data_IF_080098799923
#
_entry.id   IF_080098799923
#
_cell.length_a   1.000
_cell.length_b   1.000
_cell.length_c   1.000
_cell.angle_alpha   90.00
_cell.angle_beta   90.00
_cell.angle_gamma   90.00
#
_symmetry.space_group_name_H-M   'P 1'
#
loop_
_entity.id
_entity.type
_entity.pdbx_description
1 polymer ?
#
# COMPACT_ATOMS: atom_id res chain seq x y z
N UNK A 1 -4.60 -15.76 -27.29
CA UNK A 1 -5.79 -14.39 -27.10
C UNK A 1 -6.19 -14.77 -25.83
N UNK A 2 -5.73 -13.57 -24.34
CA UNK A 2 -6.82 -14.15 -23.70
C UNK A 2 -8.19 -13.51 -23.96
N UNK A 3 -9.09 -14.16 -23.69
CA UNK A 3 -10.23 -13.76 -23.32
C UNK A 3 -10.55 -13.15 -21.70
N UNK A 4 -11.28 -12.28 -22.07
CA UNK A 4 -11.35 -11.24 -21.06
C UNK A 4 -12.22 -12.01 -19.84
N UNK A 5 -12.36 -11.78 -18.56
CA UNK A 5 -13.20 -12.24 -17.47
C UNK A 5 -14.11 -11.26 -17.80
N UNK A 6 -15.20 -11.67 -18.80
CA UNK A 6 -16.43 -10.66 -18.82
C UNK A 6 -17.24 -10.75 -17.33
N UNK A 7 -16.73 -10.72 -16.60
CA UNK A 7 -17.56 -9.87 -15.27
C UNK A 7 -18.43 -8.59 -16.03
N UNK A 8 -19.92 -8.24 -16.01
CA UNK A 8 -20.31 -7.31 -16.72
C UNK A 8 -20.13 -6.66 -15.89
N UNK A 9 -19.07 -5.27 -16.11
CA UNK A 9 -19.39 -4.30 -15.81
C UNK A 9 -20.72 -3.19 -15.04
N UNK A 10 -21.69 -4.41 -14.93
CA UNK A 10 -23.02 -3.08 -15.31
C UNK A 10 -23.64 -4.18 -13.83
N UNK A 11 -24.36 -3.80 -12.81
CA UNK A 11 -25.47 -4.93 -12.02
C UNK A 11 -26.71 -5.11 -12.96
N UNK A 12 -26.80 -6.24 -13.13
CA UNK A 12 -27.81 -7.04 -13.55
C UNK A 12 -28.28 -7.97 -12.82
N UNK A 13 -29.80 -7.52 -12.31
CA UNK A 13 -30.51 -8.11 -11.21
C UNK A 13 -31.27 -9.76 -11.87
N UNK A 14 -31.07 -9.85 -12.98
CA UNK A 14 -31.59 -10.96 -13.64
C UNK A 14 -30.42 -12.09 -13.55
N UNK A 15 -29.06 -11.65 -14.11
CA UNK A 15 -28.00 -12.44 -13.15
C UNK A 15 -27.75 -12.85 -12.31
N UNK A 16 -27.76 -11.86 -10.86
CA UNK A 16 -27.70 -12.48 -9.89
C UNK A 16 -28.91 -13.59 -9.62
N UNK A 17 -30.28 -12.96 -10.00
CA UNK A 17 -31.21 -13.94 -9.63
C UNK A 17 -30.56 -15.37 -10.30
N UNK A 18 -30.21 -15.18 -11.45
CA UNK A 18 -29.79 -16.42 -12.13
C UNK A 18 -28.93 -17.89 -11.46
N UNK A 19 -28.17 -16.88 -10.78
CA UNK A 19 -26.88 -17.53 -9.84
C UNK A 19 -27.33 -17.89 -8.29
N UNK A 20 -28.46 -17.23 -8.28
CA UNK A 20 -28.58 -17.70 -6.95
C UNK A 20 -29.74 -18.92 -6.87
N UNK A 21 -30.46 -19.27 -7.93
CA UNK A 21 -30.58 -20.23 -8.11
C UNK A 21 -29.79 -21.18 -8.45
N UNK A 22 -29.00 -20.74 -8.99
CA UNK A 22 -27.99 -22.54 -9.81
C UNK A 22 -27.33 -22.55 -8.08
N UNK A 23 -27.12 -21.80 -7.41
CA UNK A 23 -26.36 -22.08 -6.18
C UNK A 23 -27.63 -22.87 -5.00
N UNK A 24 -28.73 -22.32 -5.04
CA UNK A 24 -29.52 -22.85 -4.68
C UNK A 24 -29.68 -24.35 -4.85
N UNK A 25 -30.47 -24.87 -6.16
CA UNK A 25 -30.29 -26.16 -6.96
C UNK A 25 -29.01 -26.81 -6.47
N UNK A 26 -27.95 -26.43 -6.99
CA UNK A 26 -26.69 -27.34 -6.15
C UNK A 26 -26.41 -27.56 -4.92
N UNK A 27 -27.65 -26.78 -3.97
CA UNK A 27 -26.97 -27.03 -2.52
C UNK A 27 -28.64 -28.70 -2.06
N UNK A 28 -28.97 -28.44 -3.07
CA UNK A 28 -30.49 -29.47 -2.97
C UNK A 28 -31.58 -28.68 -2.31
N UNK A 29 -31.66 -27.06 -2.36
CA UNK A 29 -32.64 -25.88 -1.43
C UNK A 29 -33.78 -26.12 -2.25
N UNK A 30 -35.11 -26.50 -1.78
CA UNK A 30 -36.30 -25.53 -2.79
C UNK A 30 -36.37 -24.22 -2.04
N UNK A 31 -36.73 -23.29 -3.21
CA UNK A 31 -37.50 -22.16 -2.59
C UNK A 31 -38.10 -22.02 -1.15
N UNK A 32 -39.13 -22.67 -0.89
CA UNK A 32 -39.34 -22.52 0.33
C UNK A 32 -38.43 -23.09 1.85
N UNK A 33 -37.09 -23.71 1.10
CA UNK A 33 -36.18 -23.94 2.13
C UNK A 33 -35.22 -23.02 2.55
N UNK A 34 -34.99 -22.03 1.33
CA UNK A 34 -33.68 -21.29 1.13
C UNK A 34 -34.72 -19.74 2.01
N UNK A 35 -35.94 -19.75 1.55
CA UNK A 35 -36.60 -18.62 2.36
C UNK A 35 -36.28 -18.82 4.00
N UNK A 36 -36.99 -19.96 4.19
CA UNK A 36 -36.75 -20.45 5.45
C UNK A 36 -35.81 -19.83 6.58
N UNK A 37 -34.06 -20.19 5.60
CA UNK A 37 -33.11 -20.08 6.33
C UNK A 37 -32.93 -18.47 6.08
N UNK A 38 -33.29 -17.74 5.58
CA UNK A 38 -32.86 -16.17 5.34
C UNK A 38 -34.10 -15.44 5.78
N UNK A 39 -35.22 -15.97 6.63
CA UNK A 39 -36.18 -15.15 7.01
C UNK A 39 -37.12 -15.05 6.39
N UNK A 40 -37.56 -14.84 5.11
CA UNK A 40 -38.31 -14.21 3.79
C UNK A 40 -39.56 -15.27 3.57
N UNK A 41 -40.26 -14.86 2.35
CA UNK A 41 -40.84 -15.64 2.21
C UNK A 41 -40.81 -16.18 0.75
N UNK A 42 -41.63 -17.67 0.44
CA UNK A 42 -40.94 -18.15 -1.26
C UNK A 42 -41.29 -17.29 -2.18
N UNK A 43 -42.14 -16.83 -2.05
CA UNK A 43 -42.36 -15.81 -2.96
C UNK A 43 -41.20 -14.34 -3.29
N UNK A 44 -40.58 -13.97 -2.55
CA UNK A 44 -39.37 -13.32 -2.46
C UNK A 44 -38.57 -13.73 -3.10
N UNK A 45 -37.66 -14.85 -2.48
CA UNK A 45 -37.23 -15.28 -3.15
C UNK A 45 -37.30 -16.21 -4.81
N UNK A 46 -38.51 -16.19 -5.39
CA UNK A 46 -38.71 -16.57 -6.41
C UNK A 46 -38.71 -14.80 -7.51
N UNK A 47 -39.08 -13.75 -6.43
CA UNK A 47 -39.14 -12.56 -6.98
C UNK A 47 -37.46 -12.43 -7.71
N UNK A 48 -36.88 -12.31 -6.76
CA UNK A 48 -35.54 -12.51 -6.59
C UNK A 48 -34.88 -13.22 -8.06
N UNK A 49 -35.02 -14.55 -7.86
CA UNK A 49 -34.46 -15.72 -8.70
C UNK A 49 -35.02 -14.81 -10.12
N UNK A 50 -35.98 -14.65 -10.51
CA UNK A 50 -37.12 -14.06 -11.96
C UNK A 50 -35.96 -12.85 -12.32
N UNK A 51 -35.03 -12.09 -10.99
CA UNK A 51 -34.67 -10.42 -11.44
C UNK A 51 -35.91 -9.58 -11.50
N UNK A 52 -37.05 -9.83 -10.56
CA UNK A 52 -37.71 -8.50 -10.89
C UNK A 52 -38.25 -8.04 -9.90
N UNK A 53 -37.54 -8.30 -8.43
CA UNK A 53 -37.21 -7.90 -7.28
C UNK A 53 -35.72 -7.72 -7.02
N UNK A 54 -35.45 -6.31 -6.63
CA UNK A 54 -34.28 -5.36 -6.26
C UNK A 54 -33.84 -6.36 -4.67
N UNK A 55 -32.54 -6.84 -4.95
CA UNK A 55 -32.09 -7.23 -3.77
C UNK A 55 -31.21 -6.07 -3.06
N UNK A 56 -31.19 -5.89 -1.96
CA UNK A 56 -30.61 -4.77 -1.09
C UNK A 56 -29.41 -5.86 -0.34
N UNK A 57 -28.54 -5.05 -0.40
CA UNK A 57 -26.72 -5.73 0.09
C UNK A 57 -26.82 -6.61 1.28
N UNK A 58 -27.41 -6.20 2.28
CA UNK A 58 -28.10 -6.96 3.31
C UNK A 58 -28.56 -7.95 3.22
N UNK A 59 -29.57 -8.23 2.07
CA UNK A 59 -30.13 -9.79 1.59
C UNK A 59 -29.03 -10.51 0.74
N UNK A 60 -28.25 -9.41 -0.02
CA UNK A 60 -27.06 -10.32 -0.70
C UNK A 60 -26.05 -11.21 0.35
N UNK A 61 -25.52 -10.38 1.08
CA UNK A 61 -24.71 -11.38 2.10
C UNK A 61 -25.72 -12.53 3.44
N UNK A 62 -26.96 -11.88 3.72
CA UNK A 62 -27.94 -13.50 3.89
C UNK A 62 -27.95 -14.42 3.17
N UNK A 63 -28.03 -14.12 1.57
CA UNK A 63 -28.19 -15.18 0.42
C UNK A 63 -26.87 -15.98 0.45
N UNK A 64 -25.71 -15.22 0.54
CA UNK A 64 -24.36 -15.63 0.47
C UNK A 64 -24.05 -16.73 1.26
N UNK A 65 -24.37 -16.03 2.45
CA UNK A 65 -24.43 -17.12 4.13
C UNK A 65 -25.09 -18.05 4.12
N UNK A 66 -26.52 -18.30 4.07
CA UNK A 66 -26.94 -19.27 2.88
C UNK A 66 -26.72 -20.27 2.08
N UNK A 67 -25.97 -20.20 0.77
CA UNK A 67 -25.76 -20.66 0.64
C UNK A 67 -24.43 -20.85 -0.22
N UNK A 68 -23.81 -20.92 1.23
CA UNK A 68 -22.02 -20.88 1.33
C UNK A 68 -21.39 -20.96 0.31
N UNK A 69 -21.04 -19.77 -0.40
CA UNK A 69 -20.63 -18.88 -1.36
C UNK A 69 -20.56 -17.04 -1.00
N UNK A 70 -19.56 -16.73 -1.75
CA UNK A 70 -19.51 -15.26 -1.31
C UNK A 70 -20.63 -14.30 -1.81
N UNK A 71 -20.84 -13.09 -0.98
CA UNK A 71 -21.73 -12.15 -2.16
C UNK A 71 -20.88 -11.35 -3.18
N UNK A 72 -19.63 -11.20 -2.83
CA UNK A 72 -19.12 -11.13 -4.44
C UNK A 72 -19.37 -12.41 -6.13
N UNK A 73 -19.55 -13.25 -6.01
CA UNK A 73 -19.55 -14.65 -6.66
C UNK A 73 -21.31 -14.68 -7.15
N UNK A 74 -21.89 -14.26 -5.88
CA UNK A 74 -23.18 -13.66 -6.56
C UNK A 74 -23.61 -12.83 -6.96
N UNK A 75 -23.21 -11.31 -7.03
CA UNK A 75 -22.88 -10.71 -7.42
C UNK A 75 -22.02 -10.42 -9.40
N UNK A 76 -21.53 -11.38 -9.04
CA UNK A 76 -20.61 -11.43 -10.74
C UNK A 76 -21.66 -12.23 -11.69
N UNK A 77 -22.40 -13.59 -11.29
CA UNK A 77 -22.93 -14.29 -12.18
C UNK A 77 -22.51 -14.93 -13.07
N UNK A 78 -20.63 -15.56 -12.87
CA UNK A 78 -20.56 -16.74 -13.66
C UNK A 78 -20.71 -17.50 -13.88
N UNK A 79 -20.80 -18.04 -15.54
CA UNK A 79 -21.20 -19.00 -16.07
C UNK A 79 -19.96 -20.10 -15.51
N UNK A 80 -19.37 -20.76 -14.75
CA UNK A 80 -18.66 -21.75 -14.09
C UNK A 80 -18.08 -22.21 -15.46
N UNK A 81 -17.17 -20.99 -16.10
CA UNK A 81 -16.17 -21.49 -16.84
C UNK A 81 -15.31 -22.36 -16.29
N UNK A 82 -15.30 -23.57 -16.75
CA UNK A 82 -14.18 -25.28 -15.70
C UNK A 82 -12.90 -24.75 -16.43
N UNK A 83 -12.23 -23.11 -16.65
CA UNK A 83 -11.33 -23.21 -16.92
C UNK A 83 -10.19 -22.30 -15.31
N UNK A 84 -9.80 -23.50 -14.68
CA UNK A 84 -9.08 -23.61 -13.38
C UNK A 84 -8.08 -24.72 -13.85
N UNK A 85 -7.95 -25.53 -14.51
CA UNK A 85 -6.81 -26.52 -14.95
C UNK A 85 -5.59 -25.88 -14.73
N UNK A 86 -5.05 -25.44 -14.16
CA UNK A 86 -3.66 -25.45 -14.26
C UNK A 86 -3.10 -27.05 -14.65
N UNK A 87 -2.59 -27.04 -15.48
CA UNK A 87 -1.99 -28.24 -16.49
C UNK A 87 -1.13 -29.18 -15.29
N UNK A 88 -2.26 -29.98 -14.57
CA UNK A 88 -1.75 -30.77 -13.81
C UNK A 88 -0.52 -30.98 -13.78
N UNK A 89 0.15 -31.35 -14.53
CA UNK A 89 1.59 -31.82 -15.01
C UNK A 89 2.21 -30.24 -14.42
N UNK A 90 2.05 -29.15 -14.60
CA UNK A 90 3.15 -28.28 -13.85
C UNK A 90 3.00 -28.18 -12.34
N UNK A 91 1.55 -28.60 -11.55
CA UNK A 91 1.18 -28.36 -10.56
C UNK A 91 1.79 -29.76 -9.75
N UNK A 92 1.96 -30.96 -10.65
CA UNK A 92 2.64 -31.89 -10.37
C UNK A 92 4.04 -31.97 -10.24
N UNK A 93 4.54 -31.46 -10.96
CA UNK A 93 6.40 -31.10 -11.41
C UNK A 93 6.66 -30.37 -10.11
N UNK A 94 5.77 -29.22 -9.50
CA UNK A 94 6.10 -28.32 -8.86
C UNK A 94 6.35 -29.36 -7.39
N UNK A 95 4.62 -29.81 -7.16
CA UNK A 95 4.85 -30.84 -5.95
C UNK A 95 6.20 -31.74 -5.93
N UNK A 96 6.22 -32.53 -7.44
CA UNK A 96 7.75 -33.75 -7.24
C UNK A 96 9.00 -32.91 -7.21
N UNK A 97 9.15 -31.78 -7.36
CA UNK A 97 10.50 -31.01 -7.35
C UNK A 97 9.98 -30.42 -5.55
N UNK A 98 9.52 -29.83 -4.95
CA UNK A 98 9.36 -29.94 -3.37
C UNK A 98 9.60 -30.86 -2.68
N UNK A 99 9.52 -32.20 -2.81
CA UNK A 99 9.68 -33.68 -2.61
C UNK A 99 10.85 -33.60 -3.04
N UNK A 100 11.63 -32.99 -3.81
CA UNK A 100 13.11 -33.25 -3.95
C UNK A 100 14.54 -32.61 -3.57
N UNK A 101 13.95 -31.54 -2.77
CA UNK A 101 14.39 -30.48 -1.86
C UNK A 101 14.93 -31.80 -0.26
N UNK A 102 16.16 -32.33 0.04
CA UNK A 102 16.36 -33.03 1.17
C UNK A 102 16.64 -31.93 2.45
N UNK A 103 16.67 -30.58 2.09
CA UNK A 103 17.24 -29.93 3.17
C UNK A 103 15.59 -29.12 3.52
N UNK A 104 15.39 -29.63 5.09
CA UNK A 104 14.18 -29.62 5.46
C UNK A 104 13.71 -27.48 5.67
N UNK A 105 14.43 -27.02 6.08
CA UNK A 105 14.56 -25.55 6.32
C UNK A 105 14.33 -24.94 4.99
N UNK A 106 14.91 -25.09 3.87
CA UNK A 106 14.19 -24.78 2.57
C UNK A 106 13.02 -25.08 1.98
N UNK A 107 12.68 -26.75 2.85
CA UNK A 107 11.14 -27.10 2.01
C UNK A 107 10.18 -26.45 2.73
N UNK A 108 10.37 -25.93 3.83
CA UNK A 108 9.90 -25.12 4.85
C UNK A 108 9.44 -23.22 4.70
N UNK A 109 10.89 -23.01 3.81
CA UNK A 109 10.26 -21.85 3.11
C UNK A 109 10.17 -21.74 2.08
N UNK A 110 10.34 -23.00 1.08
CA UNK A 110 9.32 -22.74 -0.16
C UNK A 110 8.14 -23.18 0.16
N UNK A 111 7.02 -23.62 0.83
CA UNK A 111 6.24 -23.76 1.09
C UNK A 111 5.38 -22.35 1.82
N UNK A 112 6.30 -21.64 2.80
CA UNK A 112 6.20 -20.11 3.31
C UNK A 112 5.52 -19.68 2.29
N UNK A 113 6.74 -19.21 0.94
CA UNK A 113 6.26 -18.92 0.02
C UNK A 113 5.24 -18.66 -0.94
N UNK A 114 4.64 -19.66 -1.28
CA UNK A 114 3.92 -20.40 -1.83
C UNK A 114 2.52 -19.95 -1.07
N UNK A 115 2.16 -20.03 0.10
CA UNK A 115 1.45 -19.68 0.92
C UNK A 115 1.15 -18.33 1.05
N UNK A 116 1.99 -17.60 1.01
CA UNK A 116 2.68 -15.78 1.07
C UNK A 116 1.59 -15.77 -0.33
N UNK A 117 2.38 -15.85 -1.42
CA UNK A 117 1.73 -16.07 -2.91
C UNK A 117 0.59 -15.83 -2.75
N UNK A 118 -0.27 -17.14 -2.37
CA UNK A 118 -1.76 -17.18 -2.18
C UNK A 118 -2.34 -16.08 -1.42
N UNK A 119 -2.18 -15.91 -0.17
CA UNK A 119 -2.38 -14.62 0.68
C UNK A 119 -2.83 -13.29 0.06
N UNK A 120 -1.88 -12.91 -0.88
CA UNK A 120 -1.31 -11.89 -1.73
C UNK A 120 -2.52 -11.56 -3.25
N UNK A 121 -2.62 -12.60 -3.18
CA UNK A 121 -3.52 -12.89 -4.56
C UNK A 121 -5.00 -13.22 -4.12
N UNK A 122 -5.66 -13.17 -3.09
CA UNK A 122 -6.91 -13.58 -2.23
C UNK A 122 -7.42 -12.14 -1.91
N UNK A 123 -6.51 -11.57 -1.15
CA UNK A 123 -6.32 -9.84 -0.80
C UNK A 123 -6.12 -9.36 -1.29
N UNK A 124 -6.57 -7.97 -1.47
CA UNK A 124 -6.12 -6.32 -2.10
C UNK A 124 -4.70 -6.52 -1.45
N UNK A 125 -3.36 -6.78 -2.34
CA UNK A 125 -2.08 -7.22 -1.31
C UNK A 125 -1.48 -5.75 -0.49
N UNK A 126 -2.56 -4.85 -0.33
CA UNK A 126 -2.21 -4.16 0.49
C UNK A 126 -2.41 -3.94 2.04
N UNK A 127 -3.37 -4.85 2.16
CA UNK A 127 -4.12 -4.90 3.51
C UNK A 127 -3.45 -6.25 4.10
N UNK A 128 -3.36 -7.17 3.75
CA UNK A 128 -2.47 -8.50 4.16
C UNK A 128 -0.76 -7.90 4.26
N UNK A 129 -0.45 -7.54 3.54
CA UNK A 129 1.11 -6.47 3.54
C UNK A 129 1.19 -5.45 5.40
N UNK A 130 -0.02 -4.95 5.65
CA UNK A 130 -0.15 -4.50 6.39
C UNK A 130 -0.35 -5.16 7.63
N UNK A 131 -1.21 -5.99 7.53
CA UNK A 131 -1.06 -6.82 8.86
C UNK A 131 -0.24 -7.74 9.53
N UNK A 132 0.67 -8.55 8.28
CA UNK A 132 1.77 -9.19 8.32
C UNK A 132 2.85 -7.85 9.04
N UNK A 133 2.82 -7.00 8.49
CA UNK A 133 3.91 -5.93 9.39
C UNK A 133 3.50 -5.29 10.45
N UNK A 134 2.17 -5.57 10.89
CA UNK A 134 1.80 -5.01 12.00
C UNK A 134 2.62 -5.98 12.96
N UNK A 135 1.59 -7.58 12.61
CA UNK A 135 2.25 -8.74 13.38
C UNK A 135 3.65 -8.45 13.61
N UNK A 136 5.10 -8.40 12.73
CA UNK A 136 6.12 -8.43 13.04
C UNK A 136 6.53 -7.86 13.56
N UNK A 137 6.05 -6.19 13.76
CA UNK A 137 6.27 -5.38 14.40
C UNK A 137 5.97 -5.57 15.98
N UNK A 138 4.67 -6.02 16.17
CA UNK A 138 4.25 -6.31 17.71
C UNK A 138 5.36 -7.24 18.46
N UNK A 139 5.94 -8.04 17.65
CA UNK A 139 6.81 -9.02 18.31
C UNK A 139 8.53 -9.00 17.73
N UNK A 140 8.10 -7.63 18.16
CA UNK A 140 10.00 -7.15 18.05
C UNK A 140 10.75 -7.12 17.37
N UNK A 141 10.73 -7.52 16.00
CA UNK A 141 11.40 -7.32 14.67
C UNK A 141 11.67 -6.02 14.37
N UNK A 142 12.48 -5.40 14.54
CA UNK A 142 12.99 -3.67 14.22
C UNK A 142 12.88 -3.61 12.49
N UNK A 143 11.54 -3.40 12.43
CA UNK A 143 10.87 -2.69 10.93
C UNK A 143 10.72 -1.57 10.87
N UNK A 144 11.84 -0.60 10.46
CA UNK A 144 11.39 1.04 10.25
C UNK A 144 10.56 0.86 8.85
N UNK A 145 9.31 1.08 8.98
CA UNK A 145 8.57 1.32 8.09
C UNK A 145 7.01 0.55 8.41
N UNK A 146 6.37 0.84 8.40
CA UNK A 146 4.65 0.55 8.18
C UNK A 146 3.54 0.89 9.14
N UNK A 147 3.01 2.14 8.37
CA UNK A 147 1.58 2.40 8.59
C UNK A 147 1.59 3.66 9.13
N UNK A 148 1.01 4.73 7.48
CA UNK A 148 0.67 6.11 7.88
C UNK A 148 -1.27 5.67 7.80
N UNK A 149 -1.09 5.35 9.47
CA UNK A 149 -2.66 5.29 9.64
C UNK A 149 -2.73 5.83 11.21
N UNK A 150 -3.34 7.44 11.40
CA UNK A 150 -3.72 7.51 12.69
C UNK A 150 -4.18 7.18 13.66
N UNK A 151 -3.43 6.92 15.00
CA UNK A 151 -4.11 6.61 16.07
C UNK A 151 -4.98 7.91 16.53
N UNK A 152 -5.69 7.22 16.76
CA UNK A 152 -6.87 8.39 16.53
C UNK A 152 -8.45 7.41 16.69
N UNK A 153 -8.47 6.34 17.41
CA UNK A 153 -9.80 6.11 17.85
C UNK A 153 -9.46 4.13 18.38
N UNK A 154 -9.05 4.55 19.84
CA UNK A 154 -9.36 3.80 20.57
C UNK A 154 -10.35 4.48 21.66
N UNK A 155 -11.45 3.86 20.83
CA UNK A 155 -12.46 3.41 21.89
C UNK A 155 -13.81 2.92 21.38
N UNK A 156 -14.28 1.51 21.35
CA UNK A 156 -15.56 1.75 22.25
C UNK A 156 -16.08 0.06 21.67
N UNK A 157 -15.58 -0.82 22.10
CA UNK A 157 -16.63 -2.42 22.46
C UNK A 157 -16.22 -3.26 21.04
N UNK A 158 -16.45 -4.36 20.84
CA UNK A 158 -16.72 -6.11 20.49
C UNK A 158 -17.80 -6.00 19.56
N UNK A 159 -17.96 -4.66 18.98
CA UNK A 159 -19.18 -4.29 18.00
C UNK A 159 -18.93 -4.97 16.46
N UNK A 160 -19.44 -6.44 16.49
CA UNK A 160 -19.25 -6.59 14.74
C UNK A 160 -19.46 -5.87 13.88
N UNK A 161 -18.42 -5.59 13.29
CA UNK A 161 -18.43 -3.89 12.65
C UNK A 161 -19.47 -4.39 11.13
N UNK A 162 -20.45 -3.21 11.34
CA UNK A 162 -21.35 -3.76 10.51
C UNK A 162 -21.43 -3.95 8.52
N UNK A 163 -21.75 -4.40 8.07
CA UNK A 163 -21.76 -4.51 6.37
C UNK A 163 -22.06 -3.53 5.73
N UNK A 164 -22.46 -2.51 6.29
CA UNK A 164 -22.65 -1.28 5.96
C UNK A 164 -22.06 -0.52 5.84
N UNK A 165 -21.01 -0.41 7.05
CA UNK A 165 -19.33 0.06 7.48
C UNK A 165 -18.87 -0.06 6.42
N UNK A 166 -18.12 -1.35 6.35
CA UNK A 166 -17.56 -2.08 5.90
C UNK A 166 -17.59 -1.98 3.91
N UNK A 167 -18.62 -1.36 3.57
CA UNK A 167 -18.77 -0.81 1.74
C UNK A 167 -18.62 0.24 1.82
N UNK A 168 -18.85 1.03 2.92
CA UNK A 168 -18.26 2.45 2.72
C UNK A 168 -16.67 2.80 3.27
N UNK A 169 -16.23 2.12 3.91
CA UNK A 169 -14.85 1.95 4.01
C UNK A 169 -14.16 1.75 2.75
N UNK A 170 -14.63 0.61 1.93
CA UNK A 170 -14.17 0.13 0.63
C UNK A 170 -14.32 1.65 -0.95
N UNK A 171 -15.80 2.17 -0.58
CA UNK A 171 -16.25 3.46 -1.26
C UNK A 171 -14.78 4.27 -1.25
N UNK A 172 -14.39 4.78 0.56
CA UNK A 172 -13.52 5.66 0.43
C UNK A 172 -12.00 5.41 0.02
N UNK A 173 -11.96 4.35 -0.18
CA UNK A 173 -10.63 3.67 -0.27
C UNK A 173 -10.73 4.11 -1.88
N UNK A 174 -11.57 3.81 -2.33
CA UNK A 174 -11.52 3.80 -4.15
C UNK A 174 -11.38 4.97 -4.56
N UNK A 175 -12.05 5.98 -3.48
CA UNK A 175 -12.67 7.59 -4.08
C UNK A 175 -10.62 8.47 -3.48
N UNK A 176 -10.58 7.82 -2.76
CA UNK A 176 -8.67 8.51 -2.64
C UNK A 176 -8.36 7.78 -3.29
N UNK A 177 -7.94 6.51 -3.83
CA UNK A 177 -7.42 6.52 -5.11
C UNK A 177 -7.25 6.75 -6.38
N UNK A 178 -8.71 7.61 -6.54
CA UNK A 178 -8.98 8.44 -7.58
C UNK A 178 -8.89 9.51 -7.25
N UNK A 179 -8.23 10.44 -6.59
CA UNK A 179 -7.85 11.70 -6.29
C UNK A 179 -9.35 12.67 -5.62
N UNK A 180 -10.17 11.97 -5.24
CA UNK A 180 -11.45 12.40 -5.49
C UNK A 180 -11.81 12.67 -3.76
N UNK A 181 -12.34 14.11 -3.61
CA UNK A 181 -12.89 15.08 -2.44
C UNK A 181 -14.13 14.07 -2.22
N UNK A 182 -14.91 14.18 -1.07
CA UNK A 182 -16.53 13.30 -0.82
C UNK A 182 -16.94 14.58 -1.67
N UNK A 183 -17.00 15.79 -1.95
CA UNK A 183 -17.07 16.38 -3.14
C UNK A 183 -17.78 16.32 -4.38
N UNK A 184 -16.35 16.05 -4.69
CA UNK A 184 -16.25 15.59 -6.32
C UNK A 184 -17.13 14.13 -6.36
N UNK A 185 -17.08 13.22 -5.51
CA UNK A 185 -17.54 12.13 -5.71
C UNK A 185 -19.07 12.60 -5.74
N UNK A 186 -19.64 12.80 -4.57
CA UNK A 186 -21.16 13.50 -4.91
C UNK A 186 -21.43 13.82 -5.98
N UNK A 187 -20.53 15.13 -6.11
CA UNK A 187 -21.08 15.96 -7.33
C UNK A 187 -21.25 14.90 -8.77
N UNK A 188 -20.02 13.77 -8.86
CA UNK A 188 -20.13 12.80 -9.96
C UNK A 188 -21.26 12.11 -10.44
N UNK A 189 -21.44 11.39 -9.19
CA UNK A 189 -22.98 10.47 -8.74
C UNK A 189 -24.41 11.39 -8.44
N UNK A 190 -23.96 12.51 -8.53
CA UNK A 190 -25.44 13.35 -8.49
C UNK A 190 -25.95 12.86 -7.11
N UNK A 191 -25.61 12.97 -5.83
CA UNK A 191 -26.46 13.38 -4.75
C UNK A 191 -25.34 14.60 -3.67
N UNK A 192 -26.11 14.29 -2.69
CA UNK A 192 -25.86 15.88 -1.46
C UNK A 192 -24.16 14.99 -1.02
N UNK A 193 -22.83 15.73 -0.96
CA UNK A 193 -21.99 15.57 -0.07
C UNK A 193 -22.55 14.75 1.72
N UNK A 194 -23.52 14.94 1.91
CA UNK A 194 -23.64 14.34 3.08
C UNK A 194 -23.85 12.74 2.95
N UNK A 195 -24.87 12.86 2.12
CA UNK A 195 -24.91 11.34 1.58
C UNK A 195 -23.53 10.20 1.34
N UNK A 196 -22.50 10.87 0.78
CA UNK A 196 -20.97 9.99 1.03
C UNK A 196 -20.82 10.03 2.16
N UNK A 197 -20.71 10.92 2.83
CA UNK A 197 -20.24 10.98 4.28
C UNK A 197 -20.90 9.95 4.66
N UNK A 198 -22.30 9.66 5.11
CA UNK A 198 -23.35 8.76 5.86
C UNK A 198 -22.71 6.99 5.32
N UNK A 199 -22.51 7.04 3.96
CA UNK A 199 -22.29 5.85 3.17
C UNK A 199 -20.78 5.96 3.84
N UNK A 200 -19.39 6.57 3.91
CA UNK A 200 -18.16 6.20 4.22
C UNK A 200 -18.45 6.26 5.53
N UNK A 201 -18.82 6.44 6.62
CA UNK A 201 -19.15 6.41 8.16
C UNK A 201 -20.29 5.23 8.96
N UNK A 202 -20.91 4.34 7.34
CA UNK A 202 -21.70 3.42 7.41
C UNK A 202 -22.94 3.49 8.24
N UNK A 203 -23.04 5.01 8.75
CA UNK A 203 -24.40 5.88 8.89
C UNK A 203 -25.64 5.64 8.19
N UNK A 204 -25.70 5.16 6.86
CA UNK A 204 -26.81 4.60 5.75
C UNK A 204 -26.23 3.62 5.19
N UNK A 205 -26.88 3.01 4.97
CA UNK A 205 -27.13 1.14 4.10
C UNK A 205 -27.01 2.26 2.50
N UNK A 206 -26.19 1.50 1.63
CA UNK A 206 -26.15 1.70 0.25
C UNK A 206 -26.93 0.82 -0.08
N UNK A 207 -27.88 1.50 -1.44
CA UNK A 207 -28.46 0.42 -2.43
C UNK A 207 -27.26 -0.40 -3.64
N UNK A 208 -27.71 -1.57 -3.95
CA UNK A 208 -26.99 -1.77 -4.98
C UNK A 208 -27.04 -1.14 -6.38
N UNK A 209 -27.47 -0.37 -6.28
CA UNK A 209 -27.54 0.76 -7.41
C UNK A 209 -26.96 1.63 -7.48
N UNK A 210 -26.95 2.18 -5.79
CA UNK A 210 -25.94 3.51 -5.89
C UNK A 210 -24.53 2.97 -5.61
N UNK A 211 -24.39 2.01 -5.36
CA UNK A 211 -23.30 1.36 -5.38
C UNK A 211 -22.88 0.88 -6.69
N UNK A 212 -23.26 0.60 -7.52
CA UNK A 212 -23.12 0.70 -9.04
C UNK A 212 -22.95 1.84 -9.98
N UNK A 213 -23.74 2.57 -9.32
CA UNK A 213 -23.34 4.12 -9.92
C UNK A 213 -22.06 4.62 -8.81
N UNK A 214 -21.75 4.67 -7.83
CA UNK A 214 -20.27 4.57 -7.30
C UNK A 214 -19.67 3.91 -8.00
N UNK A 215 -19.95 2.55 -8.51
CA UNK A 215 -18.83 1.95 -9.09
C UNK A 215 -18.28 2.30 -10.53
N UNK A 216 -18.91 2.96 -11.39
CA UNK A 216 -19.34 3.66 -12.46
C UNK A 216 -18.46 4.59 -12.38
N UNK A 217 -18.32 5.49 -11.38
CA UNK A 217 -17.48 7.03 -11.46
C UNK A 217 -16.73 6.26 -11.21
N UNK A 218 -16.41 5.56 -10.29
CA UNK A 218 -14.54 5.20 -10.00
C UNK A 218 -14.03 4.27 -10.95
N UNK A 219 -14.66 3.98 -11.93
CA UNK A 219 -14.07 3.18 -13.21
C UNK A 219 -13.58 1.45 -12.65
N UNK A 220 -14.51 1.07 -11.82
CA UNK A 220 -13.94 -0.12 -11.08
C UNK A 220 -15.14 -0.87 -11.28
N UNK A 221 -15.14 -2.30 -11.20
CA UNK A 221 -16.59 -3.41 -10.82
C UNK A 221 -17.02 -2.87 -9.64
N UNK A 222 -18.46 -3.48 -9.62
CA UNK A 222 -19.02 -3.44 -8.27
C UNK A 222 -18.84 -4.34 -7.16
N UNK A 223 -17.93 -5.71 -7.46
CA UNK A 223 -17.27 -6.50 -6.77
C UNK A 223 -16.10 -6.18 -6.14
N UNK A 224 -15.80 -4.82 -6.33
CA UNK A 224 -14.63 -4.44 -5.36
C UNK A 224 -14.77 -3.72 -4.74
N UNK A 225 -16.27 -3.45 -4.04
CA UNK A 225 -16.89 -2.42 -2.61
C UNK A 225 -17.67 -3.63 -2.55
N UNK A 226 -17.78 -4.91 -2.67
CA UNK A 226 -18.60 -5.40 -1.70
C UNK A 226 -17.06 -6.12 -0.96
N UNK A 227 -17.26 -5.90 0.45
CA UNK A 227 -16.25 -6.76 1.16
C UNK A 227 -16.48 -8.27 1.40
N UNK A 228 -15.36 -8.98 1.45
CA UNK A 228 -15.46 -10.48 1.58
C UNK A 228 -16.22 -10.67 3.14
N UNK A 229 -17.19 -11.19 3.45
CA UNK A 229 -17.79 -11.41 5.19
C UNK A 229 -16.76 -12.67 5.64
N UNK A 230 -15.35 -13.08 4.62
CA UNK A 230 -15.15 -14.60 5.10
C UNK A 230 -13.52 -13.61 6.12
N UNK A 231 -13.53 -12.80 6.12
CA UNK A 231 -12.00 -11.96 6.55
C UNK A 231 -12.54 -11.73 8.25
N UNK A 232 -12.40 -12.54 9.06
CA UNK A 232 -11.56 -11.99 10.47
C UNK A 232 -10.78 -12.95 11.41
N UNK A 233 -12.02 -14.35 11.64
CA UNK A 233 -10.98 -15.22 12.35
C UNK A 233 -9.84 -16.40 11.24
N UNK A 234 -10.44 -16.41 10.28
CA UNK A 234 -9.06 -17.61 9.44
C UNK A 234 -8.15 -16.87 9.23
N UNK A 235 -7.86 -15.62 8.53
CA UNK A 235 -6.72 -14.67 8.36
C UNK A 235 -5.93 -14.46 9.39
N UNK A 236 -6.44 -14.05 10.64
CA UNK A 236 -5.18 -13.12 11.51
C UNK A 236 -4.68 -15.31 12.60
N UNK A 237 -5.57 -16.01 12.52
CA UNK A 237 -5.34 -17.06 12.76
C UNK A 237 -3.97 -17.63 11.83
N UNK A 238 -4.06 -17.90 10.82
CA UNK A 238 -3.28 -17.88 9.82
C UNK A 238 -2.01 -17.07 9.64
N UNK A 239 -2.33 -15.77 9.77
CA UNK A 239 -1.02 -14.84 9.60
C UNK A 239 -0.30 -15.17 11.35
N UNK A 240 -0.99 -15.34 12.22
CA UNK A 240 -0.38 -16.15 13.57
C UNK A 240 0.52 -17.48 13.46
N UNK A 241 -0.21 -18.10 12.87
CA UNK A 241 0.53 -19.18 12.45
C UNK A 241 1.61 -19.32 11.81
N UNK A 242 1.56 -18.15 10.38
CA UNK A 242 2.93 -17.97 9.32
C UNK A 242 4.10 -17.57 10.12
N UNK A 243 3.64 -16.14 10.90
CA UNK A 243 4.60 -15.56 11.90
C UNK A 243 5.43 -16.63 12.74
N UNK A 244 4.88 -17.71 13.22
CA UNK A 244 5.26 -18.64 13.68
C UNK A 244 6.08 -19.85 13.17
N UNK A 245 5.94 -20.31 11.90
CA UNK A 245 6.28 -20.66 11.34
C UNK A 245 7.54 -20.30 10.59
N UNK A 246 7.78 -19.16 10.69
CA UNK A 246 8.58 -17.84 10.14
C UNK A 246 10.10 -17.92 11.41
N UNK A 247 9.50 -17.87 12.33
CA UNK A 247 10.19 -17.95 13.50
C UNK A 247 10.95 -18.99 13.52
N UNK A 248 10.50 -20.53 13.29
CA UNK A 248 11.21 -21.12 13.37
C UNK A 248 12.88 -22.15 11.93
N UNK A 249 12.33 -20.67 11.31
CA UNK A 249 13.97 -20.65 10.30
C UNK A 249 15.28 -20.52 11.38
N UNK A 250 15.85 -21.11 11.02
CA UNK A 250 17.34 -20.72 12.03
C UNK A 250 17.88 -20.24 11.36
N UNK A 251 18.12 -20.36 10.01
CA UNK A 251 18.80 -19.86 8.95
C UNK A 251 18.68 -17.88 8.77
N UNK A 252 19.55 -17.34 8.74
CA UNK A 252 19.39 -16.15 8.86
C UNK A 252 19.25 -15.20 7.11
N UNK A 253 20.23 -16.02 6.35
CA UNK A 253 19.72 -15.80 4.88
C UNK A 253 18.39 -16.06 4.53
N UNK A 254 17.86 -17.47 5.05
CA UNK A 254 17.11 -17.83 4.30
C UNK A 254 15.53 -16.81 4.81
N UNK A 255 16.08 -16.07 6.35
CA UNK A 255 14.52 -15.35 6.42
C UNK A 255 14.84 -13.74 6.10
N UNK A 256 15.99 -13.55 5.47
CA UNK A 256 16.36 -12.22 4.69
C UNK A 256 15.56 -12.50 3.24
N UNK A 257 15.66 -13.52 2.91
CA UNK A 257 15.09 -13.58 1.00
C UNK A 257 13.42 -14.02 1.48
N UNK A 258 12.93 -14.34 2.33
CA UNK A 258 11.46 -14.27 2.28
C UNK A 258 11.00 -13.03 3.00
N UNK A 259 11.81 -11.91 3.52
CA UNK A 259 11.71 -10.63 4.22
C UNK A 259 11.35 -9.96 2.59
N UNK A 260 13.46 -10.02 1.79
CA UNK A 260 13.01 -9.56 0.13
C UNK A 260 11.70 -9.84 -0.85
N UNK A 261 11.59 -10.93 -0.67
CA UNK A 261 10.76 -11.68 -1.80
C UNK A 261 9.02 -11.10 -0.97
N UNK A 262 8.79 -10.95 0.09
CA UNK A 262 7.77 -10.10 0.79
C UNK A 262 7.54 -8.45 0.37
N UNK A 263 8.95 -7.83 0.41
CA UNK A 263 8.89 -6.33 -0.03
C UNK A 263 9.06 -6.19 -1.53
N UNK A 264 9.78 -7.01 -2.31
CA UNK A 264 10.09 -6.93 -3.23
C UNK A 264 8.76 -6.37 -4.80
N UNK A 265 7.59 -7.06 -3.91
CA UNK A 265 6.72 -6.52 -4.51
C UNK A 265 5.52 -5.48 -4.07
N UNK A 266 6.11 -4.59 -3.15
CA UNK A 266 6.11 -3.01 -2.95
C UNK A 266 7.01 -2.39 -4.04
N UNK A 267 6.48 -2.15 -5.44
CA UNK A 267 7.03 -1.10 -6.41
C UNK A 267 6.61 0.06 -5.65
N UNK A 268 7.79 1.04 -6.01
CA UNK A 268 7.67 2.18 -5.77
C UNK A 268 6.90 2.98 -5.37
N UNK A 269 7.32 3.09 -4.05
CA UNK A 269 6.51 4.18 -3.03
C UNK A 269 6.48 5.52 -3.15
N UNK A 270 6.19 5.82 -4.14
CA UNK A 270 6.09 7.75 -4.44
C UNK A 270 5.60 8.33 -3.09
N UNK A 271 5.90 8.81 -2.37
CA UNK A 271 5.41 9.78 -1.44
C UNK A 271 5.36 11.11 -2.79
N UNK A 272 4.46 12.32 -1.70
CA UNK A 272 4.31 13.23 -2.23
C UNK A 272 5.64 14.02 -1.68
N UNK A 273 6.14 15.43 -2.12
CA UNK A 273 6.86 15.99 -1.63
C UNK A 273 6.42 16.48 -0.11
N UNK A 274 8.13 15.93 0.01
CA UNK A 274 8.19 16.12 1.66
C UNK A 274 9.55 17.39 2.35
N UNK A 275 9.55 18.18 3.27
CA UNK A 275 10.66 18.64 3.43
C UNK A 275 11.92 17.89 4.31
N UNK A 276 12.83 18.48 4.06
CA UNK A 276 13.78 18.01 4.19
C UNK A 276 14.55 19.06 5.28
N UNK A 277 15.48 18.01 6.45
CA UNK A 277 16.06 18.66 7.34
C UNK A 277 17.67 19.55 6.95
N UNK A 278 17.95 20.47 7.49
CA UNK A 278 18.59 21.17 7.24
C UNK A 278 19.69 21.57 8.67
N UNK A 279 20.80 21.86 8.94
CA UNK A 279 21.78 22.42 10.05
C UNK A 279 20.93 23.43 10.79
N UNK A 280 20.37 24.63 10.23
CA UNK A 280 19.73 25.84 11.13
C UNK A 280 18.01 26.01 9.51
N UNK A 281 17.45 26.28 10.61
CA UNK A 281 16.34 27.15 9.71
C UNK A 281 15.22 27.75 10.20
N UNK A 282 16.33 28.73 11.05
CA UNK A 282 15.74 30.22 11.76
C UNK A 282 15.83 31.52 11.09
N UNK A 283 16.37 32.47 12.02
CA UNK A 283 16.31 33.80 11.78
C UNK A 283 18.28 33.67 10.62
N UNK A 284 19.25 32.68 11.41
CA UNK A 284 19.72 32.26 10.72
C UNK A 284 19.95 30.87 9.68
N UNK A 285 20.15 30.78 8.51
CA UNK A 285 19.27 29.49 8.01
C UNK A 285 20.40 29.20 7.14
N UNK A 286 20.89 27.73 6.75
CA UNK A 286 21.27 27.09 5.59
C UNK A 286 20.76 26.98 4.43
N UNK A 287 21.16 26.65 3.19
CA UNK A 287 20.89 26.20 1.92
C UNK A 287 21.70 24.99 1.26
N UNK A 288 21.06 23.97 1.29
CA UNK A 288 21.85 22.80 0.60
C UNK A 288 21.00 21.53 0.36
N UNK A 289 20.45 22.13 -0.39
CA UNK A 289 18.89 20.78 -1.12
C UNK A 289 20.12 19.45 -1.58
N UNK A 290 19.16 18.42 -1.43
CA UNK A 290 19.83 17.21 -2.13
C UNK A 290 19.27 17.03 -3.31
N UNK A 291 19.96 16.05 -3.81
CA UNK A 291 20.41 15.89 -5.17
C UNK A 291 19.35 15.12 -5.37
N UNK A 292 18.66 14.98 -6.82
CA UNK A 292 18.53 13.79 -7.42
C UNK A 292 18.90 12.53 -7.33
N UNK A 293 18.66 11.79 -7.04
CA UNK A 293 18.79 10.20 -6.69
C UNK A 293 20.14 9.80 -5.56
N UNK A 294 19.77 11.00 -4.81
CA UNK A 294 20.89 11.15 -3.48
C UNK A 294 20.08 9.71 -2.87
N UNK A 295 20.35 9.05 -1.76
CA UNK A 295 20.04 8.79 -0.59
C UNK A 295 19.83 9.04 0.26
N UNK A 296 18.88 8.81 0.84
CA UNK A 296 18.16 9.72 1.98
C UNK A 296 17.47 8.82 3.03
N UNK A 297 17.53 9.43 4.94
CA UNK A 297 16.54 8.61 5.23
C UNK A 297 15.69 9.44 5.31
N UNK A 298 14.14 8.67 5.16
CA UNK A 298 12.72 9.27 5.89
C UNK A 298 12.67 8.88 6.83
N UNK A 299 12.15 10.21 7.93
CA UNK A 299 11.82 9.74 9.34
C UNK A 299 9.65 9.76 9.34
N UNK A 300 9.51 9.32 9.34
CA UNK A 300 8.05 9.25 9.46
C UNK A 300 7.24 9.17 10.76
N UNK A 301 7.32 10.43 11.56
CA UNK A 301 6.83 10.68 12.27
C UNK A 301 5.50 9.29 13.12
N UNK A 302 5.26 8.98 14.02
CA UNK A 302 4.12 8.20 14.18
C UNK A 302 3.69 7.22 13.00
N UNK A 303 4.40 7.04 11.86
CA UNK A 303 4.86 6.10 10.82
C UNK A 303 3.74 6.83 9.67
N UNK A 304 3.24 7.76 9.63
CA UNK A 304 2.70 8.62 8.57
C UNK A 304 4.13 9.37 7.61
N UNK A 305 3.60 8.82 6.33
CA UNK A 305 4.51 9.34 5.52
C UNK A 305 4.18 10.35 4.40
N UNK A 306 3.34 11.25 4.64
CA UNK A 306 2.58 12.19 4.24
C UNK A 306 3.16 13.46 5.32
N UNK A 307 3.31 13.35 6.61
CA UNK A 307 4.23 14.22 7.97
C UNK A 307 5.64 13.79 7.33
N UNK A 308 6.09 13.21 6.93
CA UNK A 308 7.55 12.44 6.76
C UNK A 308 8.70 13.70 6.41
N UNK A 309 9.77 13.75 7.22
CA UNK A 309 10.97 14.82 6.99
C UNK A 309 11.74 13.84 6.30
N UNK A 310 12.51 14.30 5.53
CA UNK A 310 13.61 14.05 5.24
C UNK A 310 15.35 14.67 5.92
N UNK A 311 15.83 13.37 5.75
CA UNK A 311 17.02 13.31 6.53
C UNK A 311 18.12 12.94 5.41
N UNK A 312 18.96 13.86 4.34
CA UNK A 312 20.03 13.96 3.64
C UNK A 312 21.15 13.18 4.23
N UNK A 313 22.11 12.83 3.42
CA UNK A 313 23.27 12.82 3.49
C UNK A 313 23.90 11.10 3.91
N UNK A 314 23.39 10.23 3.06
CA UNK A 314 23.50 8.70 3.66
C UNK A 314 24.65 8.04 2.27
N UNK A 315 25.73 7.99 2.14
CA UNK A 315 26.44 7.86 1.59
C UNK A 315 26.05 6.59 0.85
N UNK A 316 27.02 6.37 -0.27
CA UNK A 316 26.06 5.07 -1.36
C UNK A 316 27.59 4.54 -2.15
N UNK A 317 27.06 3.29 -2.71
CA UNK A 317 28.23 3.25 -3.61
C UNK A 317 28.41 4.33 -4.85
N UNK A 318 27.47 4.59 -5.65
CA UNK A 318 27.80 5.66 -6.33
C UNK A 318 28.05 6.99 -5.69
N UNK A 319 27.86 7.24 -4.87
CA UNK A 319 28.33 8.75 -4.29
C UNK A 319 29.32 8.30 -2.84
N UNK A 320 30.40 8.03 -2.67
CA UNK A 320 31.10 7.43 -1.38
C UNK A 320 31.66 8.43 -1.07
N UNK A 321 32.01 8.06 0.60
CA UNK A 321 32.56 9.45 1.49
C UNK A 321 33.60 10.12 0.73
N UNK A 322 33.66 11.55 0.60
CA UNK A 322 35.04 12.16 -0.34
C UNK A 322 36.27 11.88 0.66
N UNK A 323 36.63 11.60 1.37
CA UNK A 323 37.52 10.86 2.33
C UNK A 323 37.52 9.88 3.83
N UNK A 324 38.56 9.63 4.00
CA UNK A 324 38.60 8.27 4.99
C UNK A 324 39.65 8.54 5.70
N UNK A 325 40.36 10.04 5.70
CA UNK A 325 41.06 10.08 7.09
C UNK A 325 40.56 11.33 8.40
N UNK A 326 40.82 10.57 9.33
CA UNK A 326 40.22 11.31 10.46
C UNK A 326 41.12 12.92 10.48
N UNK A 327 41.88 13.16 10.18
CA UNK A 327 42.58 14.33 10.09
C UNK A 327 41.98 15.51 9.59
N UNK A 328 41.08 14.89 8.58
CA UNK A 328 40.99 16.10 7.03
C UNK A 328 39.30 15.76 7.27
N UNK A 329 38.84 17.71 7.45
CA UNK A 329 37.97 17.80 7.60
C UNK A 329 37.46 18.43 5.55
N UNK A 330 35.90 17.76 5.13
CA UNK A 330 36.14 17.74 3.80
C UNK A 330 34.82 18.43 3.22
N UNK A 331 34.39 19.47 2.35
CA UNK A 331 33.47 19.85 1.43
C UNK A 331 34.09 19.87 0.19
N UNK A 332 32.56 18.65 -0.78
CA UNK A 332 33.83 18.46 -2.43
C UNK A 332 31.73 19.45 -2.98
N UNK A 333 32.00 19.93 -3.98
CA UNK A 333 30.68 20.50 -4.67
C UNK A 333 30.38 19.42 -5.93
N UNK A 334 29.47 19.43 -6.76
CA UNK A 334 29.69 18.99 -7.91
C UNK A 334 30.49 19.30 -9.24
N UNK A 335 30.49 20.44 -8.97
CA UNK A 335 31.64 21.39 -10.14
C UNK A 335 32.82 20.95 -9.81
N UNK A 336 33.52 20.14 -9.03
CA UNK A 336 35.12 19.99 -8.40
C UNK A 336 35.51 20.84 -7.27
N UNK A 337 35.15 21.88 -6.47
CA UNK A 337 35.64 22.79 -6.11
C UNK A 337 35.08 22.07 -4.67
N UNK A 338 36.25 22.22 -3.87
CA UNK A 338 36.52 21.33 -2.85
C UNK A 338 37.20 22.84 -1.54
N UNK A 339 36.57 22.40 -0.45
CA UNK A 339 36.81 23.47 0.86
C UNK A 339 37.34 21.95 1.60
N UNK A 340 38.97 21.99 2.42
CA UNK A 340 39.35 20.95 2.92
C UNK A 340 39.78 21.65 4.32
N UNK A 341 39.83 21.04 5.16
CA UNK A 341 40.83 21.43 6.73
C UNK A 341 41.44 20.42 7.25
N UNK A 342 42.77 20.34 7.23
CA UNK A 342 43.90 18.91 7.39
C UNK A 342 44.11 19.74 9.44
N UNK A 343 43.96 18.76 10.02
CA UNK A 343 43.82 19.23 11.34
C UNK A 343 45.54 18.78 11.74
N UNK A 344 45.93 18.19 10.84
CA UNK A 344 47.60 17.56 11.43
C UNK A 344 48.55 18.59 11.05
N UNK A 345 48.43 19.24 9.86
CA UNK A 345 49.12 20.39 9.25
C UNK A 345 48.27 21.33 9.59
N UNK A 346 47.26 21.84 10.32
CA UNK A 346 46.81 22.86 10.45
C UNK A 346 46.35 23.92 8.96
N UNK A 347 45.81 23.71 8.41
CA UNK A 347 46.38 23.74 6.61
C UNK A 347 44.65 23.85 6.15
N UNK A 348 43.73 25.24 5.64
CA UNK A 348 43.03 25.15 5.60
C UNK A 348 43.10 26.05 4.09
N UNK A 349 42.29 24.34 3.07
CA UNK A 349 42.60 24.86 1.63
C UNK A 349 40.98 25.18 0.84
N UNK A 350 41.23 26.00 -0.30
CA UNK A 350 39.58 26.02 -1.13
C UNK A 350 39.87 26.09 -2.03
N UNK A 351 39.75 24.82 -2.57
CA UNK A 351 39.90 24.89 -4.34
C UNK A 351 38.85 25.09 -5.11
N UNK A 352 38.75 26.44 -6.11
CA UNK A 352 37.67 26.51 -6.51
C UNK A 352 37.62 26.28 -8.08
N UNK A 353 36.75 25.73 -8.91
CA UNK A 353 36.80 25.65 -10.35
C UNK A 353 37.00 26.70 -10.95
N UNK A 354 36.31 27.79 -11.06
CA UNK A 354 36.73 29.42 -11.64
C UNK A 354 36.98 30.34 -10.74
N UNK A 355 35.94 30.80 -9.95
CA UNK A 355 36.01 32.14 -9.68
C UNK A 355 35.75 32.28 -7.83
N UNK A 356 36.37 32.76 -6.99
CA UNK A 356 36.13 33.14 -5.78
C UNK A 356 35.92 34.27 -5.58
N UNK A 357 35.22 34.66 -4.79
CA UNK A 357 34.73 36.55 -4.27
C UNK A 357 34.32 37.00 -2.52
N UNK A 358 34.98 37.48 -1.88
CA UNK A 358 35.31 37.90 -0.92
C UNK A 358 34.43 39.27 -0.51
N UNK A 359 33.35 39.90 0.14
CA UNK A 359 32.84 41.20 0.26
C UNK A 359 32.65 41.32 1.79
N UNK A 360 33.16 42.86 1.64
CA UNK A 360 32.52 43.47 3.19
C UNK A 360 32.45 44.78 2.61
N UNK A 361 30.56 45.23 2.89
CA UNK A 361 30.16 46.14 2.19
C UNK A 361 30.30 46.62 0.36
N UNK A 362 31.19 47.54 0.55
CA UNK A 362 31.71 48.09 -0.47
C UNK A 362 33.66 47.43 -1.12
N UNK A 363 34.08 47.18 0.08
CA UNK A 363 35.03 46.34 -0.58
C UNK A 363 35.25 45.10 -0.77
N UNK A 364 36.28 44.52 -1.84
CA UNK A 364 35.94 43.26 -2.24
C UNK A 364 37.41 42.46 -2.60
N UNK A 365 37.89 41.27 -2.05
CA UNK A 365 38.75 40.57 -3.14
C UNK A 365 37.85 39.21 -3.95
N UNK A 366 38.65 39.56 -5.74
CA UNK A 366 37.93 38.52 -6.28
C UNK A 366 39.48 37.99 -6.97
N UNK A 367 39.24 36.69 -6.56
CA UNK A 367 40.26 35.92 -7.19
C UNK A 367 39.82 34.51 -8.57
N UNK A 368 40.60 34.71 -10.18
CA UNK A 368 40.30 34.10 -10.94
C UNK A 368 41.39 33.09 -11.42
N UNK A 369 41.09 32.37 -11.80
CA UNK A 369 42.49 31.62 -12.70
C UNK A 369 43.81 32.43 -13.21
N UNK A 370 43.37 33.14 -13.65
CA UNK A 370 44.49 34.31 -14.16
C UNK A 370 44.63 35.52 -13.15
N UNK A 371 44.17 36.31 -12.60
CA UNK A 371 44.05 37.30 -12.11
C UNK A 371 43.30 37.77 -10.11
N UNK A 372 43.94 38.27 -9.48
CA UNK A 372 43.47 38.69 -7.88
C UNK A 372 43.33 40.30 -8.71
N UNK A 373 41.42 40.94 -7.89
CA UNK A 373 41.48 42.14 -8.25
C UNK A 373 40.86 42.32 -6.77
N UNK A 374 41.64 43.51 -6.09
CA UNK A 374 41.16 44.41 -4.97
C UNK A 374 40.43 45.47 -5.15
N UNK A 375 39.45 45.35 -4.34
CA UNK A 375 38.77 46.92 -4.30
C UNK A 375 38.03 47.00 -3.16
N UNK A 376 38.76 48.36 -2.47
CA UNK A 376 38.70 48.97 -1.26
C UNK A 376 38.84 50.47 -1.50
N UNK A 377 38.66 51.25 -0.48
CA UNK A 377 38.72 52.53 0.18
C UNK A 377 40.35 52.63 -0.09
N UNK A 378 41.16 51.83 0.63
CA UNK A 378 42.26 51.77 1.20
C UNK A 378 43.10 50.33 0.89
N UNK A 379 44.02 50.10 0.49
CA UNK A 379 44.32 48.87 0.58
C UNK A 379 46.10 48.47 1.03
N UNK A 380 45.94 48.09 2.03
CA UNK A 380 47.23 47.95 2.53
C UNK A 380 48.45 46.44 2.22
N UNK A 381 49.35 46.95 1.67
CA UNK A 381 50.31 45.75 1.38
C UNK A 381 51.73 45.55 2.36
N UNK A 382 51.67 44.22 2.67
CA UNK A 382 52.76 44.82 4.09
C UNK A 382 54.13 44.50 2.67
#
# INVERSE_FOLDING_TARGET
MKKENKCSNFLDYKVIGQEVRNRRLAKGYTQKDLAKKIGTTYQVILQYEKGTRRISIKKLYELAEALSTTARDLACGQEVSNEGRYEEEEVLNLVRRHKEIKDQELRETFYLLTKFIRISEEESGKAVKIEVAKGLVKEGVSISQTTSLSIDEYDNDEKKISIPYKVGQRIKEWRLRRGYTQEDLASKVGIINQRIYEYEQGRAAVSLEMLDEIAKVLLINITDLLPETRENENSEAELSKLIEEYKKIKSQELRHVLIKSLFESIQDIVTDYLPWTTSKAGKDRDWSPPDIDEQVLVLSPLGELSLGIVLPGIYQEKYPAPENKKEINSIKFQDGTKFTYDKGKHHLEIEVADKITLKAGKSSIEMTKGSIKLKARRIDLN
#
